data_IF_556428413228
#
_entry.id   IF_556428413228
#
_cell.length_a   1.000
_cell.length_b   1.000
_cell.length_c   1.000
_cell.angle_alpha   90.00
_cell.angle_beta   90.00
_cell.angle_gamma   90.00
#
_symmetry.space_group_name_H-M   'P 1'
#
loop_
_entity.id
_entity.type
_entity.pdbx_description
1 polymer ?
#
# COMPACT_ATOMS: atom_id res chain seq x y z
N UNK A 1 6.56 22.14 4.19
CA UNK A 1 5.10 22.70 4.16
C UNK A 1 3.99 21.43 5.11
N UNK A 2 3.22 22.74 5.26
CA UNK A 2 2.19 22.27 5.84
C UNK A 2 0.93 22.53 5.19
N UNK A 3 0.26 21.87 4.56
CA UNK A 3 -1.27 21.81 3.52
C UNK A 3 -2.50 21.71 4.47
N UNK A 4 -3.45 22.38 4.71
CA UNK A 4 -4.74 21.88 5.11
C UNK A 4 -5.77 22.01 4.93
N UNK A 5 -6.57 21.23 4.05
CA UNK A 5 -8.18 21.54 3.39
C UNK A 5 -9.13 21.00 4.51
N UNK A 6 -9.81 21.94 5.61
CA UNK A 6 -10.83 21.87 6.33
C UNK A 6 -11.35 22.89 6.18
N UNK A 7 -12.54 22.82 4.72
CA UNK A 7 -13.85 23.88 4.91
C UNK A 7 -14.77 22.73 4.27
N UNK A 8 -15.79 22.94 5.05
CA UNK A 8 -16.76 22.64 5.07
C UNK A 8 -17.26 23.27 3.64
N UNK A 9 -18.16 22.78 2.87
CA UNK A 9 -19.07 23.15 1.73
C UNK A 9 -18.23 24.18 0.67
N UNK A 10 -17.32 25.15 0.75
CA UNK A 10 -17.50 26.48 -0.29
C UNK A 10 -16.68 26.04 -1.30
N UNK A 11 -15.33 25.85 -1.45
CA UNK A 11 -14.29 25.23 -2.30
C UNK A 11 -14.12 24.06 -3.44
N UNK A 12 -14.00 23.93 -4.18
CA UNK A 12 -13.18 23.15 -4.83
C UNK A 12 -11.91 23.58 -5.33
N UNK A 13 -11.08 23.06 -4.49
CA UNK A 13 -10.18 23.29 -3.97
C UNK A 13 -9.07 22.53 -5.53
N UNK A 14 -8.28 23.60 -6.29
CA UNK A 14 -7.10 22.31 -6.72
C UNK A 14 -5.87 22.98 -6.64
N UNK A 15 -5.33 22.39 -6.53
CA UNK A 15 -3.56 22.03 -6.22
C UNK A 15 -2.81 21.38 -6.90
N UNK A 16 -1.54 21.85 -7.87
CA UNK A 16 -0.79 21.40 -8.58
C UNK A 16 0.67 21.77 -8.22
N UNK A 17 1.80 20.98 -7.73
CA UNK A 17 2.65 20.44 -7.14
C UNK A 17 3.62 20.02 -8.23
N UNK A 18 4.35 21.14 -9.40
CA UNK A 18 5.36 20.21 -10.50
C UNK A 18 6.53 20.54 -10.09
N UNK A 19 7.41 19.56 -10.58
CA UNK A 19 8.98 19.56 -10.00
C UNK A 19 9.43 20.27 -9.13
N UNK A 20 8.51 19.72 -7.79
CA UNK A 20 8.75 20.68 -6.64
C UNK A 20 10.11 19.13 -5.82
N UNK A 21 11.09 19.76 -5.50
CA UNK A 21 11.82 19.03 -4.82
C UNK A 21 12.11 19.51 -3.42
N UNK A 22 11.75 18.87 -2.65
CA UNK A 22 11.54 18.90 -1.31
C UNK A 22 13.38 19.07 -0.80
N UNK A 23 13.48 20.48 0.38
CA UNK A 23 14.96 20.28 1.00
C UNK A 23 14.88 19.40 1.61
N UNK A 24 16.47 18.64 1.98
CA UNK A 24 16.49 18.03 2.91
C UNK A 24 16.20 18.33 4.18
N UNK A 25 15.69 17.43 5.04
CA UNK A 25 14.93 17.90 6.21
C UNK A 25 13.34 18.80 6.21
N UNK A 26 12.92 18.90 5.11
CA UNK A 26 11.84 19.31 4.76
C UNK A 26 10.78 17.99 5.11
N UNK A 27 9.51 18.69 5.97
CA UNK A 27 8.31 18.00 6.31
C UNK A 27 7.26 18.40 5.32
N UNK A 28 6.82 17.18 3.88
CA UNK A 28 5.49 17.62 3.22
C UNK A 28 4.73 16.94 4.04
N UNK A 29 3.33 17.87 4.48
CA UNK A 29 2.17 17.74 5.23
C UNK A 29 0.99 18.00 5.04
N UNK A 30 0.00 16.81 4.18
CA UNK A 30 -1.45 17.37 3.41
C UNK A 30 -2.55 16.63 4.56
N UNK A 31 -2.95 17.76 5.09
CA UNK A 31 -3.94 17.36 6.07
C UNK A 31 -5.86 17.63 5.34
N UNK A 32 -6.09 16.02 5.32
CA UNK A 32 -7.41 15.94 4.51
C UNK A 32 -8.78 15.88 5.50
N UNK A 33 -9.45 17.29 5.30
CA UNK A 33 -10.69 16.99 5.86
C UNK A 33 -12.09 16.73 4.96
N UNK A 34 -13.42 16.82 5.81
CA UNK A 34 -14.05 17.20 4.48
C UNK A 34 -14.12 18.11 3.75
N UNK A 35 -14.01 18.18 2.82
CA UNK A 35 -13.86 19.09 1.11
C UNK A 35 -13.60 18.69 0.72
N UNK A 36 -14.24 19.76 -0.68
CA UNK A 36 -13.63 18.91 -2.47
C UNK A 36 -12.32 19.48 -2.77
N UNK A 37 -11.46 18.49 -3.06
CA UNK A 37 -10.28 19.34 -3.38
C UNK A 37 -9.99 18.08 -4.90
N UNK A 38 -8.81 18.65 -5.75
CA UNK A 38 -7.85 17.79 -6.32
C UNK A 38 -6.45 18.69 -6.16
N UNK A 39 -6.12 17.85 -5.69
CA UNK A 39 -4.18 17.74 -5.80
C UNK A 39 -3.65 16.36 -6.68
N UNK A 40 -2.49 17.42 -7.32
CA UNK A 40 -1.95 16.74 -8.31
C UNK A 40 -0.67 16.93 -8.11
N UNK A 41 0.04 16.10 -7.71
CA UNK A 41 1.70 15.92 -7.57
C UNK A 41 2.41 15.34 -8.64
N UNK A 42 3.28 15.72 -9.52
CA UNK A 42 3.73 15.63 -10.44
C UNK A 42 5.18 15.76 -10.50
N UNK A 43 6.02 14.67 -11.09
CA UNK A 43 8.05 14.79 -11.75
C UNK A 43 8.05 15.50 -10.43
N UNK A 44 8.26 15.42 -9.18
CA UNK A 44 8.68 15.56 -7.71
C UNK A 44 9.31 14.66 -7.00
N UNK A 45 10.33 15.62 -6.12
CA UNK A 45 11.58 14.35 -5.26
C UNK A 45 11.53 14.79 -3.61
N UNK A 46 11.08 14.22 -2.91
CA UNK A 46 11.08 14.31 -1.56
C UNK A 46 12.10 13.11 -1.04
N UNK A 47 12.82 13.91 0.43
CA UNK A 47 14.32 13.13 0.67
C UNK A 47 14.20 13.89 2.00
N UNK A 48 14.33 13.35 3.18
CA UNK A 48 14.50 14.01 4.43
C UNK A 48 15.36 13.29 5.11
N UNK A 49 16.06 12.39 4.50
CA UNK A 49 17.61 12.11 5.02
C UNK A 49 17.32 11.18 6.84
N UNK A 50 17.58 10.75 7.57
CA UNK A 50 17.25 9.96 9.23
C UNK A 50 16.91 10.95 9.87
N UNK A 51 16.00 11.86 9.54
CA UNK A 51 15.39 12.86 10.38
C UNK A 51 13.96 12.03 10.46
N UNK A 52 13.12 11.99 11.56
CA UNK A 52 12.40 11.57 12.89
C UNK A 52 11.08 12.34 12.01
N UNK A 53 11.36 12.92 11.09
CA UNK A 53 10.13 13.84 10.14
C UNK A 53 9.46 12.83 9.13
N UNK A 54 8.28 12.52 8.78
CA UNK A 54 7.95 12.35 7.60
C UNK A 54 8.42 12.90 6.13
N UNK A 55 9.20 12.44 5.12
CA UNK A 55 9.43 13.28 4.01
C UNK A 55 7.62 13.88 3.32
N UNK A 56 7.26 12.71 3.11
CA UNK A 56 5.85 13.25 3.05
C UNK A 56 4.64 12.15 3.50
N UNK A 57 3.57 12.80 3.88
CA UNK A 57 2.67 12.60 5.04
C UNK A 57 1.10 13.25 4.37
N UNK A 58 0.22 11.82 4.01
CA UNK A 58 -1.11 12.14 4.13
C UNK A 58 -1.99 11.99 4.94
N UNK A 59 -2.66 12.74 5.65
CA UNK A 59 -3.29 12.41 6.83
C UNK A 59 -4.53 13.17 6.71
N UNK A 60 -5.69 12.02 7.37
CA UNK A 60 -6.79 12.41 7.18
C UNK A 60 -7.78 12.77 8.96
N UNK A 61 -8.09 14.36 8.55
CA UNK A 61 -8.56 14.63 10.12
C UNK A 61 -9.61 15.23 9.82
N UNK A 62 -10.26 15.36 11.24
CA UNK A 62 -11.13 15.94 11.40
C UNK A 62 -11.21 17.24 12.54
N UNK A 63 -10.82 18.42 12.01
CA UNK A 63 -10.82 19.19 12.60
C UNK A 63 -11.84 20.22 12.72
N UNK A 64 -12.71 20.86 13.08
CA UNK A 64 -13.74 22.09 13.29
C UNK A 64 -15.17 21.69 13.23
N UNK A 65 -15.92 22.08 14.11
CA UNK A 65 -17.25 21.79 14.06
C UNK A 65 -17.71 22.17 12.20
N UNK A 66 -17.79 21.25 11.58
CA UNK A 66 -18.00 21.73 10.60
C UNK A 66 -19.68 22.08 11.10
N UNK A 67 -20.03 23.86 10.34
CA UNK A 67 -21.14 24.80 10.53
C UNK A 67 -21.88 23.34 9.05
N UNK A 68 -23.03 23.83 9.45
CA UNK A 68 -24.15 22.27 8.96
C UNK A 68 -24.10 22.54 7.39
N UNK A 69 -23.47 22.42 6.60
CA UNK A 69 -23.67 22.42 5.12
C UNK A 69 -23.38 20.93 4.59
N UNK A 70 -24.80 20.17 4.59
CA UNK A 70 -25.12 19.00 4.18
C UNK A 70 -25.40 18.88 2.51
N UNK A 71 -24.92 18.60 1.82
CA UNK A 71 -25.56 18.86 0.54
C UNK A 71 -25.94 17.32 0.45
N UNK A 72 -27.59 17.50 0.85
CA UNK A 72 -28.59 16.19 0.17
C UNK A 72 -28.28 15.73 -1.12
N UNK A 73 -28.04 14.55 -1.13
CA UNK A 73 -28.14 14.05 -2.74
C UNK A 73 -27.18 14.44 -3.55
N UNK A 74 -25.98 14.55 -3.22
CA UNK A 74 -24.82 14.66 -3.78
C UNK A 74 -23.23 13.82 -3.24
N UNK A 75 -22.90 12.87 -3.98
CA UNK A 75 -21.97 12.31 -3.33
C UNK A 75 -20.73 13.09 -3.67
N UNK A 76 -19.92 13.66 -2.80
CA UNK A 76 -18.70 14.95 -2.88
C UNK A 76 -17.43 13.38 -3.18
N UNK A 77 -16.69 14.11 -4.50
CA UNK A 77 -15.61 13.24 -4.47
C UNK A 77 -14.33 13.93 -4.13
N UNK A 78 -13.33 13.48 -3.97
CA UNK A 78 -11.88 14.35 -3.35
C UNK A 78 -10.80 13.87 -4.11
N UNK A 79 -10.06 14.03 -5.07
CA UNK A 79 -8.74 12.87 -5.48
C UNK A 79 -7.49 13.86 -5.04
N UNK A 80 -6.39 13.37 -5.19
CA UNK A 80 -4.99 13.22 -4.68
C UNK A 80 -4.10 12.10 -5.69
N UNK A 81 -3.22 13.04 -6.68
CA UNK A 81 -3.00 12.04 -7.40
C UNK A 81 -1.11 12.22 -7.17
N UNK A 82 -0.46 11.95 -6.95
CA UNK A 82 0.93 11.76 -6.63
C UNK A 82 1.47 10.67 -8.67
N UNK A 83 2.22 11.67 -9.24
CA UNK A 83 2.62 11.22 -10.61
C UNK A 83 4.29 10.75 -10.83
N UNK A 84 4.37 10.51 -11.16
CA UNK A 84 6.35 10.45 -11.71
C UNK A 84 7.40 10.94 -10.68
N UNK A 85 7.05 10.70 -9.44
CA UNK A 85 7.50 10.97 -8.07
C UNK A 85 8.70 10.21 -7.35
N UNK A 86 9.43 10.97 -6.86
CA UNK A 86 10.33 9.72 -6.17
C UNK A 86 10.28 10.23 -4.85
N UNK A 87 10.73 9.15 -3.74
CA UNK A 87 10.51 9.39 -2.35
C UNK A 87 11.81 8.25 -2.19
N UNK A 88 13.42 9.14 -1.85
CA UNK A 88 14.14 8.02 -1.46
C UNK A 88 15.31 8.70 -0.34
N UNK A 89 16.24 7.96 -0.06
CA UNK A 89 16.97 8.13 1.10
C UNK A 89 16.22 8.95 2.70
N UNK A 90 14.83 8.26 2.85
CA UNK A 90 13.67 8.56 4.03
C UNK A 90 14.20 7.92 5.30
N UNK A 91 13.61 8.41 6.47
CA UNK A 91 13.23 7.37 7.35
C UNK A 91 12.74 6.60 7.23
N UNK A 92 10.99 7.48 6.97
CA UNK A 92 9.77 6.56 6.18
C UNK A 92 9.64 7.18 4.83
N UNK A 93 9.57 6.34 3.92
CA UNK A 93 8.97 7.11 2.66
C UNK A 93 7.54 7.48 2.92
N UNK A 94 6.24 7.39 1.94
CA UNK A 94 4.91 8.10 1.87
C UNK A 94 4.30 7.23 3.28
N UNK A 95 4.00 8.13 3.82
CA UNK A 95 2.50 7.83 5.11
C UNK A 95 0.92 8.26 4.32
N UNK A 96 0.07 7.32 4.71
CA UNK A 96 -0.55 7.92 4.64
C UNK A 96 -1.82 7.27 5.43
N UNK A 97 -2.17 7.87 6.43
CA UNK A 97 -2.48 7.80 7.62
C UNK A 97 -3.91 8.53 8.08
N UNK A 98 -4.93 7.48 9.11
CA UNK A 98 -6.00 8.66 9.51
C UNK A 98 -5.61 8.88 11.08
N UNK A 99 -6.52 10.08 11.69
CA UNK A 99 -6.37 10.31 13.01
C UNK A 99 -7.31 9.38 13.57
N UNK A 100 -6.72 9.08 15.17
CA UNK A 100 -7.23 8.10 15.79
C UNK A 100 -8.89 8.57 16.00
N UNK A 101 -9.07 9.73 16.21
CA UNK A 101 -10.32 10.01 16.99
C UNK A 101 -11.55 10.47 15.37
N UNK A 102 -11.28 10.56 14.30
CA UNK A 102 -12.42 10.54 13.21
C UNK A 102 -13.11 9.17 12.91
N UNK A 103 -14.40 9.48 12.99
CA UNK A 103 -15.37 8.13 12.50
C UNK A 103 -15.57 7.54 11.26
N UNK A 104 -15.71 6.60 11.62
CA UNK A 104 -15.57 5.11 9.97
C UNK A 104 -15.83 5.59 8.92
N UNK A 105 -16.59 6.42 9.02
CA UNK A 105 -17.83 7.45 7.81
C UNK A 105 -17.23 8.44 7.27
N UNK A 106 -16.90 9.57 6.39
CA UNK A 106 -16.48 10.57 6.44
C UNK A 106 -17.75 10.71 5.24
N UNK A 107 -17.98 12.03 5.04
CA UNK A 107 -19.15 12.81 3.61
C UNK A 107 -18.67 12.46 2.37
N UNK A 108 -17.33 12.63 2.17
CA UNK A 108 -16.49 12.72 1.27
C UNK A 108 -16.11 11.19 0.62
N UNK A 109 -16.03 10.56 -0.38
CA UNK A 109 -15.37 9.80 -1.20
C UNK A 109 -13.94 10.64 -1.74
N UNK A 110 -12.96 9.78 -1.02
CA UNK A 110 -11.70 9.70 -1.26
C UNK A 110 -10.61 9.47 -2.23
N UNK A 111 -10.35 9.75 -3.57
CA UNK A 111 -9.39 8.49 -4.69
C UNK A 111 -8.01 9.01 -4.45
N UNK A 112 -7.09 8.32 -3.87
CA UNK A 112 -5.69 8.50 -3.53
C UNK A 112 -4.97 7.66 -4.85
N UNK A 113 -4.26 8.11 -5.76
CA UNK A 113 -3.17 7.61 -6.71
C UNK A 113 -1.96 7.74 -7.01
N UNK A 114 -1.47 6.89 -6.62
CA UNK A 114 0.29 6.45 -6.63
C UNK A 114 0.57 6.37 -7.83
N UNK A 115 1.14 7.07 -8.99
CA UNK A 115 1.48 6.01 -10.15
C UNK A 115 2.95 6.36 -10.72
N UNK A 116 3.52 5.41 -11.34
CA UNK A 116 4.87 5.70 -12.00
C UNK A 116 5.81 6.38 -10.59
N UNK A 117 5.72 5.61 -9.50
CA UNK A 117 6.93 6.40 -8.05
C UNK A 117 7.75 5.22 -8.31
N UNK A 118 8.76 6.11 -7.80
CA UNK A 118 10.01 5.09 -7.15
C UNK A 118 9.98 5.62 -5.56
N UNK A 119 9.60 4.26 -4.97
CA UNK A 119 9.59 4.75 -3.26
C UNK A 119 10.70 4.05 -3.05
N UNK A 120 11.93 4.29 -2.51
CA UNK A 120 13.31 3.93 -2.30
C UNK A 120 14.18 3.98 -1.31
N UNK A 121 14.93 2.61 -0.68
CA UNK A 121 16.09 2.94 0.76
C UNK A 121 15.66 3.94 1.41
N UNK A 122 14.06 3.76 1.45
CA UNK A 122 13.61 4.19 3.34
C UNK A 122 14.16 3.25 4.59
N UNK A 123 15.05 3.95 5.37
CA UNK A 123 15.22 2.88 6.76
C UNK A 123 14.68 2.32 7.98
N UNK A 124 13.27 2.76 7.88
CA UNK A 124 12.07 2.31 8.55
C UNK A 124 11.04 1.45 7.63
N UNK A 125 10.48 2.36 6.85
CA UNK A 125 9.23 1.76 5.70
C UNK A 125 9.27 2.48 4.92
N UNK A 126 9.19 1.90 3.22
CA UNK A 126 8.79 2.65 2.66
C UNK A 126 7.96 3.46 2.53
N UNK A 127 6.55 2.67 2.38
CA UNK A 127 5.47 2.95 2.15
C UNK A 127 4.54 2.48 3.50
N UNK A 128 3.73 3.45 3.87
CA UNK A 128 2.83 2.92 5.30
C UNK A 128 1.47 3.24 5.08
N UNK A 129 0.35 2.48 4.65
CA UNK A 129 -1.17 2.81 4.57
C UNK A 129 -2.02 2.03 5.81
N UNK A 130 -2.10 3.32 6.71
CA UNK A 130 -2.78 3.51 7.64
C UNK A 130 -4.31 4.14 7.95
N UNK A 131 -5.38 3.76 7.46
CA UNK A 131 -6.86 4.67 6.94
C UNK A 131 -7.83 3.95 7.79
N UNK A 132 -7.74 3.18 9.37
CA UNK A 132 -8.18 2.91 10.05
C UNK A 132 -9.42 2.56 9.70
N UNK A 133 -9.86 1.70 8.78
CA UNK A 133 -11.08 0.98 7.60
C UNK A 133 -11.91 2.40 7.24
N UNK A 134 -11.26 3.39 6.87
CA UNK A 134 -11.93 4.76 6.08
C UNK A 134 -12.69 3.89 5.05
N UNK A 135 -14.12 3.47 4.80
CA UNK A 135 -14.87 3.24 3.77
C UNK A 135 -14.83 4.37 2.84
N UNK A 136 -14.77 5.98 2.92
CA UNK A 136 -14.66 6.21 2.16
C UNK A 136 -13.13 6.78 1.15
N UNK A 137 -12.32 6.06 1.25
CA UNK A 137 -10.96 6.15 1.41
C UNK A 137 -10.76 4.93 0.02
N UNK A 138 -10.68 5.36 -0.98
CA UNK A 138 -9.89 4.16 -2.00
C UNK A 138 -8.36 4.78 -2.03
N UNK A 139 -7.83 3.32 -2.30
CA UNK A 139 -5.57 4.55 -2.77
C UNK A 139 -5.44 2.90 -3.41
N UNK A 140 -5.37 3.64 -5.17
CA UNK A 140 -4.30 2.53 -6.12
C UNK A 140 -3.04 2.97 -6.05
N UNK A 141 -2.70 1.84 -6.52
CA UNK A 141 -1.03 1.72 -7.10
C UNK A 141 -0.63 1.24 -7.77
N UNK A 142 -0.19 2.06 -8.79
CA UNK A 142 -0.07 1.70 -10.77
C UNK A 142 1.62 2.22 -10.69
N UNK A 143 1.91 1.07 -11.32
CA UNK A 143 3.53 1.18 -11.92
C UNK A 143 4.74 1.68 -11.28
N UNK A 144 4.07 1.21 -9.73
CA UNK A 144 5.43 1.93 -8.74
C UNK A 144 6.04 0.55 -8.31
N UNK A 145 7.34 1.25 -8.00
CA UNK A 145 8.72 0.64 -7.21
C UNK A 145 8.85 1.18 -5.86
N UNK A 146 9.42 0.15 -5.35
CA UNK A 146 9.26 0.32 -3.89
C UNK A 146 10.67 -0.74 -3.06
N UNK A 147 11.77 0.07 -3.41
CA UNK A 147 13.23 -0.76 -3.73
C UNK A 147 13.85 -0.96 -2.13
N UNK A 148 14.53 -1.29 -1.66
CA UNK A 148 15.66 -1.28 -0.54
C UNK A 148 15.17 -0.39 0.53
N UNK A 149 13.55 -0.44 0.64
CA UNK A 149 12.93 -0.23 2.36
C UNK A 149 13.20 -1.33 3.29
N UNK A 150 12.82 -1.13 4.33
CA UNK A 150 12.57 -1.85 5.64
C UNK A 150 11.36 -2.70 5.32
N UNK A 151 10.40 -2.07 5.28
CA UNK A 151 9.29 -2.97 5.08
C UNK A 151 8.84 -2.05 4.34
N UNK A 152 7.09 -2.20 3.69
CA UNK A 152 6.15 -1.97 3.34
C UNK A 152 4.72 -2.62 3.57
N UNK A 153 3.82 -1.74 4.09
CA UNK A 153 2.96 -2.21 5.16
C UNK A 153 1.85 -1.48 4.85
N UNK A 154 1.12 -2.47 4.74
CA UNK A 154 -1.15 -1.96 4.60
C UNK A 154 -1.60 -2.32 5.83
N UNK A 155 -1.85 -1.48 6.48
CA UNK A 155 -2.40 -1.78 7.96
C UNK A 155 -4.10 -1.18 7.82
N UNK A 156 -4.83 -1.85 8.27
CA UNK A 156 -6.52 -1.37 8.58
C UNK A 156 -7.24 -0.64 7.36
N UNK A 157 -6.93 -1.30 6.17
CA UNK A 157 -7.44 -0.27 5.19
C UNK A 157 -8.33 -1.61 4.07
N UNK A 158 -9.24 -1.38 3.57
CA UNK A 158 -10.50 -2.17 3.00
C UNK A 158 -10.23 -1.97 1.38
N UNK A 159 -10.19 -1.24 1.01
CA UNK A 159 -10.01 -0.35 -0.81
C UNK A 159 -8.95 -0.03 -1.22
N UNK A 160 -7.48 -1.02 -1.17
CA UNK A 160 -6.55 -0.90 -1.61
C UNK A 160 -5.93 -1.75 -2.86
N UNK A 161 -6.14 -1.04 -4.33
CA UNK A 161 -5.59 -1.70 -5.34
C UNK A 161 -4.16 -1.59 -5.54
N UNK A 162 -3.27 -2.49 -6.31
CA UNK A 162 -2.45 -2.52 -6.91
C UNK A 162 -2.25 -3.42 -8.08
N UNK A 163 -0.94 -2.46 -8.90
CA UNK A 163 -1.33 -3.24 -10.67
C UNK A 163 -0.02 -2.64 -11.17
N UNK A 164 0.53 -3.72 -11.80
CA UNK A 164 2.21 -3.35 -12.71
C UNK A 164 2.81 -2.78 -11.39
N UNK A 165 3.30 -3.27 -10.47
CA UNK A 165 3.84 -2.75 -8.94
C UNK A 165 5.05 -4.14 -8.88
N UNK A 166 6.19 -3.23 -8.75
CA UNK A 166 7.60 -3.89 -7.91
C UNK A 166 7.98 -3.81 -6.33
N UNK A 167 8.24 -4.69 -6.03
CA UNK A 167 8.84 -4.74 -4.59
C UNK A 167 10.11 -5.35 -4.18
N UNK A 168 11.63 -4.85 -3.88
CA UNK A 168 12.67 -5.73 -4.18
C UNK A 168 13.72 -5.24 -2.99
N UNK A 169 14.39 -5.98 -2.83
CA UNK A 169 15.40 -5.60 -2.11
C UNK A 169 15.24 -5.92 -0.41
N UNK A 170 14.05 -5.45 -0.26
CA UNK A 170 13.33 -4.99 1.02
C UNK A 170 14.26 -5.82 2.45
N UNK A 171 14.78 -5.39 3.25
CA UNK A 171 14.89 -6.32 4.70
C UNK A 171 14.27 -6.73 5.62
N UNK A 172 13.06 -6.31 5.75
CA UNK A 172 11.91 -7.57 5.93
C UNK A 172 11.30 -7.85 5.49
N UNK A 173 9.76 -8.13 5.39
CA UNK A 173 8.73 -8.48 4.45
C UNK A 173 8.27 -7.51 3.12
N UNK A 174 8.59 -8.17 2.01
CA UNK A 174 8.28 -6.73 1.05
C UNK A 174 7.47 -5.91 1.15
N UNK A 175 6.08 -6.73 1.12
CA UNK A 175 4.14 -6.44 1.84
C UNK A 175 3.95 -6.83 3.38
N UNK A 176 3.46 -6.30 3.90
CA UNK A 176 3.05 -6.65 4.81
C UNK A 176 1.58 -6.61 4.67
N UNK A 177 0.46 -7.23 4.91
CA UNK A 177 -0.77 -6.60 5.01
C UNK A 177 -1.16 -7.22 6.40
N UNK A 178 -1.70 -6.25 7.07
CA UNK A 178 -2.45 -6.43 8.47
C UNK A 178 -3.88 -5.88 8.86
N UNK A 179 -5.02 -6.36 9.24
CA UNK A 179 -6.36 -6.11 9.16
C UNK A 179 -6.54 -5.38 7.83
N UNK A 180 -6.09 -6.35 6.84
CA UNK A 180 -6.19 -5.24 5.46
C UNK A 180 -7.02 -6.08 4.02
N UNK A 181 -7.87 -5.40 3.50
CA UNK A 181 -8.03 -5.80 2.06
C UNK A 181 -7.65 -5.45 0.96
N UNK A 182 -6.81 -5.79 0.54
CA UNK A 182 -6.08 -5.69 -1.15
C UNK A 182 -6.49 -6.29 -2.04
N UNK A 183 -6.15 -5.65 -3.02
CA UNK A 183 -7.08 -6.55 -4.10
C UNK A 183 -5.17 -6.11 -6.11
N UNK A 184 -5.24 -6.97 -6.29
CA UNK A 184 -4.16 -7.03 -7.40
C UNK A 184 -4.63 -7.25 -8.40
N UNK A 185 -4.76 -5.97 -9.91
CA UNK A 185 -5.84 -6.04 -10.54
C UNK A 185 -4.66 -6.49 -11.91
N UNK A 186 -3.52 -6.44 -12.03
CA UNK A 186 -2.01 -6.63 -12.57
C UNK A 186 -0.91 -7.55 -11.92
N UNK A 187 0.17 -7.14 -12.54
CA UNK A 187 1.09 -7.79 -12.17
C UNK A 187 1.67 -7.10 -11.04
N UNK A 188 2.12 -7.68 -9.92
CA UNK A 188 2.98 -7.84 -8.94
C UNK A 188 3.84 -8.65 -8.51
N UNK A 189 5.21 -8.09 -8.40
CA UNK A 189 6.21 -9.24 -7.98
C UNK A 189 7.11 -8.75 -7.21
N UNK A 190 7.52 -9.20 -6.38
CA UNK A 190 8.73 -9.51 -5.31
C UNK A 190 10.06 -9.65 -5.67
N UNK A 191 11.02 -9.63 -5.36
CA UNK A 191 12.61 -9.77 -5.78
C UNK A 191 13.03 -9.63 -5.02
N UNK A 192 14.07 -10.96 -4.13
CA UNK A 192 15.09 -10.90 -3.58
C UNK A 192 14.76 -9.89 -2.04
N UNK A 193 13.28 -9.93 -1.53
CA UNK A 193 13.39 -9.37 0.01
C UNK A 193 13.26 -10.16 1.01
N UNK A 194 13.84 -9.97 2.33
CA UNK A 194 14.14 -10.89 3.04
C UNK A 194 12.65 -10.65 4.05
N UNK A 195 12.65 -11.70 5.55
CA UNK A 195 11.46 -11.21 6.44
C UNK A 195 11.93 -12.77 7.42
N UNK A 196 10.57 -11.87 8.55
CA UNK A 196 10.82 -13.41 9.77
C UNK A 196 9.67 -14.48 8.53
N UNK A 197 8.57 -13.76 8.64
CA UNK A 197 7.93 -14.58 7.71
C UNK A 197 7.56 -13.36 6.59
N UNK A 198 7.17 -14.93 5.24
CA UNK A 198 6.57 -14.06 3.89
C UNK A 198 7.74 -13.11 3.79
N UNK A 199 8.35 -13.90 3.18
CA UNK A 199 9.86 -13.18 2.37
C UNK A 199 9.39 -12.10 1.74
N UNK A 200 8.47 -12.84 0.35
CA UNK A 200 7.74 -11.49 -0.20
C UNK A 200 7.05 -10.97 0.06
N UNK A 201 5.46 -11.63 0.26
CA UNK A 201 4.69 -11.16 1.22
C UNK A 201 4.01 -11.63 2.11
N UNK A 202 3.53 -11.10 3.19
CA UNK A 202 2.97 -11.79 4.47
C UNK A 202 1.19 -10.88 4.55
N UNK A 203 0.54 -11.89 4.63
CA UNK A 203 -0.82 -11.74 5.24
C UNK A 203 -1.24 -11.73 6.20
N UNK A 204 -1.67 -11.12 7.26
CA UNK A 204 -1.86 -11.54 8.68
C UNK A 204 -2.45 -10.89 9.16
N UNK A 205 -3.29 -10.95 10.49
CA UNK A 205 -3.98 -10.29 11.40
C UNK A 205 -5.67 -10.25 10.54
N UNK A 206 -5.98 -11.56 9.87
CA UNK A 206 -7.38 -11.29 9.02
C UNK A 206 -7.47 -10.92 7.84
N UNK A 207 -6.20 -10.32 7.31
CA UNK A 207 -6.06 -9.79 6.03
C UNK A 207 -6.36 -10.80 4.95
N UNK A 208 -6.86 -10.60 3.73
CA UNK A 208 -7.53 -11.00 2.76
C UNK A 208 -6.97 -10.09 1.23
N UNK A 209 -5.99 -11.02 0.64
CA UNK A 209 -5.52 -10.60 -0.94
C UNK A 209 -6.73 -10.73 -1.98
N UNK A 210 -7.01 -10.17 -2.57
CA UNK A 210 -8.18 -10.61 -3.81
C UNK A 210 -7.18 -10.49 -5.28
N UNK A 211 -7.82 -11.36 -5.54
CA UNK A 211 -6.70 -11.38 -7.22
C UNK A 211 -7.98 -11.27 -8.24
N UNK A 212 -7.65 -10.69 -9.09
CA UNK A 212 -8.64 -10.47 -10.56
C UNK A 212 -8.37 -11.32 -11.47
N UNK A 213 -8.96 -11.27 -12.13
CA UNK A 213 -8.66 -12.32 -13.52
C UNK A 213 -7.35 -12.10 -14.03
N UNK A 214 -7.41 -10.60 -14.18
CA UNK A 214 -6.15 -10.27 -14.96
C UNK A 214 -4.50 -10.47 -13.92
N UNK A 215 -4.84 -10.57 -12.67
CA UNK A 215 -3.40 -10.93 -11.61
C UNK A 215 -2.65 -11.53 -12.40
N UNK A 216 -1.40 -11.20 -12.31
CA UNK A 216 0.00 -11.67 -12.19
C UNK A 216 0.86 -11.69 -11.21
N UNK A 217 1.34 -12.80 -10.22
CA UNK A 217 2.26 -12.82 -9.18
C UNK A 217 3.80 -13.66 -9.24
N UNK A 218 4.69 -12.62 -9.33
CA UNK A 218 5.71 -13.55 -9.37
C UNK A 218 6.80 -13.04 -8.27
N UNK A 219 7.31 -14.19 -7.24
CA UNK A 219 8.01 -14.29 -6.26
C UNK A 219 9.25 -14.88 -6.31
N UNK A 220 10.48 -13.96 -6.40
CA UNK A 220 11.83 -14.64 -6.84
C UNK A 220 12.81 -14.05 -5.92
N UNK A 221 13.75 -15.01 -5.55
CA UNK A 221 14.34 -15.33 -4.34
C UNK A 221 14.31 -14.43 -3.23
N UNK A 222 13.08 -14.47 -2.87
CA UNK A 222 12.93 -14.00 -2.04
C UNK A 222 12.89 -15.06 -0.19
N UNK A 223 13.46 -14.87 0.70
CA UNK A 223 13.86 -15.60 1.69
C UNK A 223 13.35 -14.83 3.11
N UNK A 224 12.82 -16.26 4.27
CA UNK A 224 12.18 -15.87 5.33
C UNK A 224 12.80 -16.68 6.25
N UNK A 225 13.03 -15.91 7.35
CA UNK A 225 14.21 -16.74 8.35
C UNK A 225 13.32 -17.82 9.21
N UNK A 226 12.20 -17.67 9.11
CA UNK A 226 10.87 -19.10 9.85
C UNK A 226 9.90 -19.14 8.66
N UNK A 227 8.96 -19.09 7.82
CA UNK A 227 7.62 -19.16 6.94
C UNK A 227 7.50 -18.54 6.30
N UNK A 228 7.47 -19.44 4.83
CA UNK A 228 6.75 -18.59 3.64
C UNK A 228 8.22 -17.46 2.94
N UNK A 229 8.69 -18.14 2.11
CA UNK A 229 10.21 -17.37 1.57
C UNK A 229 9.41 -16.63 0.84
N UNK A 230 8.41 -16.67 -0.28
CA UNK A 230 8.04 -16.31 -1.05
C UNK A 230 6.59 -15.30 -0.60
N UNK A 231 5.51 -16.22 -0.42
CA UNK A 231 4.10 -15.93 0.43
C UNK A 231 3.57 -16.72 2.19
N UNK A 232 3.57 -15.86 2.83
CA UNK A 232 2.90 -16.34 4.04
C UNK A 232 1.62 -15.71 4.64
N UNK A 233 0.96 -17.07 4.49
CA UNK A 233 -0.56 -16.59 5.33
C UNK A 233 -0.77 -17.04 6.50
N UNK A 234 -0.97 -15.93 7.73
CA UNK A 234 -1.19 -16.57 8.86
C UNK A 234 -3.00 -17.27 9.05
N UNK A 235 -2.38 -18.36 9.93
CA UNK A 235 -3.72 -19.34 9.90
C UNK A 235 -4.25 -19.28 10.88
N UNK A 236 -3.77 -18.56 11.99
CA UNK A 236 -4.56 -18.64 13.61
C UNK A 236 -5.84 -17.26 13.15
N UNK A 237 -5.97 -16.72 11.91
CA UNK A 237 -7.00 -15.50 12.15
C UNK A 237 -7.49 -16.07 10.49
N UNK A 238 -8.86 -15.42 10.18
CA UNK A 238 -9.61 -15.67 8.77
C UNK A 238 -8.51 -14.77 7.67
N UNK A 239 -7.39 -14.71 7.89
CA UNK A 239 -6.25 -14.16 6.45
C UNK A 239 -6.51 -15.31 5.15
N UNK A 240 -5.87 -15.05 4.28
CA UNK A 240 -6.79 -15.13 2.85
C UNK A 240 -6.04 -14.81 1.68
N UNK A 241 -6.18 -15.77 0.74
CA UNK A 241 -5.80 -15.06 -0.80
C UNK A 241 -7.48 -15.65 -1.14
N UNK A 242 -8.12 -15.00 -2.24
CA UNK A 242 -9.41 -15.13 -3.15
C UNK A 242 -9.37 -14.89 -4.59
N UNK A 243 -9.18 -15.72 -4.98
CA UNK A 243 -9.00 -15.54 -6.70
C UNK A 243 -10.39 -15.54 -6.88
N UNK A 244 -10.66 -14.54 -7.90
CA UNK A 244 -11.33 -14.52 -8.94
C UNK A 244 -12.06 -14.93 -10.21
N UNK A 245 -10.91 -15.32 -10.67
CA UNK A 245 -10.97 -16.51 -11.76
C UNK A 245 -9.88 -17.79 -11.45
N UNK A 246 -10.47 -18.67 -12.08
CA UNK A 246 -8.96 -20.41 -11.90
C UNK A 246 -7.55 -19.33 -13.02
N UNK A 247 -6.62 -20.45 -12.73
CA UNK A 247 -5.71 -20.03 -13.54
C UNK A 247 -4.87 -18.38 -13.45
N UNK A 248 -4.84 -18.50 -12.30
CA UNK A 248 -4.34 -16.83 -11.98
C UNK A 248 -2.72 -17.27 -12.62
N UNK A 249 -1.72 -16.86 -13.34
CA UNK A 249 -0.21 -16.97 -13.25
C UNK A 249 0.10 -16.61 -11.70
N UNK A 250 1.12 -17.48 -11.42
CA UNK A 250 1.96 -17.54 -10.11
C UNK A 250 3.51 -18.07 -10.54
N UNK A 251 4.27 -17.51 -10.61
CA UNK A 251 5.75 -17.63 -10.64
C UNK A 251 6.42 -17.84 -8.87
N UNK A 252 6.73 -18.53 -8.61
CA UNK A 252 7.76 -19.08 -7.44
C UNK A 252 9.04 -19.43 -7.96
N UNK A 253 10.17 -18.59 -7.63
CA UNK A 253 11.58 -19.14 -8.06
C UNK A 253 12.65 -18.72 -6.97
N UNK A 254 13.46 -20.23 -6.27
CA UNK A 254 14.36 -20.04 -5.60
C UNK A 254 14.16 -18.94 -4.11
N UNK A 255 12.74 -19.50 -3.88
CA UNK A 255 12.63 -18.43 -2.25
C UNK A 255 12.65 -19.51 -1.27
N UNK A 256 13.17 -19.29 -0.28
CA UNK A 256 13.60 -19.60 0.86
C UNK A 256 13.27 -19.41 2.01
N UNK A 257 12.57 -20.54 2.93
CA UNK A 257 12.31 -19.94 4.23
C UNK A 257 13.16 -21.18 5.49
N UNK A 258 13.62 -20.97 6.45
CA UNK A 258 14.11 -21.50 7.67
C UNK A 258 13.63 -22.74 8.12
N UNK A 259 12.72 -22.44 8.06
CA UNK A 259 11.78 -23.58 8.58
C UNK A 259 10.77 -24.27 8.06
N UNK A 260 9.52 -24.08 6.95
CA UNK A 260 8.63 -24.04 6.38
C UNK A 260 8.39 -23.32 5.45
N UNK A 261 7.58 -23.93 3.93
CA UNK A 261 7.33 -23.36 3.29
C UNK A 261 8.08 -22.71 2.51
N UNK A 262 9.35 -22.65 1.43
CA UNK A 262 9.86 -22.10 1.13
C UNK A 262 9.37 -20.72 -0.07
N UNK A 263 8.45 -21.27 -0.65
CA UNK A 263 7.35 -20.82 -1.58
C UNK A 263 6.31 -20.29 -0.65
N UNK A 264 5.21 -21.20 -0.43
CA UNK A 264 4.03 -20.72 0.40
C UNK A 264 3.63 -21.52 1.68
N UNK A 265 3.61 -20.42 2.52
CA UNK A 265 2.86 -21.29 3.82
C UNK A 265 1.51 -20.60 4.50
N UNK A 266 0.64 -21.69 4.76
CA UNK A 266 -0.14 -21.00 5.47
C UNK A 266 -1.82 -20.90 4.33
N UNK A 267 -1.50 -20.83 3.27
CA UNK A 267 -2.68 -21.03 2.03
C UNK A 267 -3.49 -22.47 2.05
N UNK A 268 -4.32 -22.52 2.13
CA UNK A 268 -4.84 -24.11 1.73
C UNK A 268 -5.94 -23.85 0.48
N UNK A 269 -6.23 -24.74 -0.24
CA UNK A 269 -7.02 -24.79 -1.56
C UNK A 269 -8.16 -25.26 -1.15
N UNK A 270 -9.10 -24.84 -0.52
CA UNK A 270 -10.82 -25.23 -0.26
C UNK A 270 -11.80 -24.96 -1.15
N UNK A 271 -11.45 -25.69 -2.73
CA UNK A 271 -12.62 -26.18 -3.22
C UNK A 271 -13.18 -25.39 -4.14
N UNK A 272 -12.11 -24.09 -4.51
CA UNK A 272 -11.97 -23.07 -5.34
C UNK A 272 -11.04 -22.98 -6.57
N UNK A 273 -11.11 -21.33 -7.19
CA UNK A 273 -10.16 -21.31 -8.23
C UNK A 273 -8.82 -21.77 -7.91
N UNK A 274 -8.27 -22.20 -8.82
CA UNK A 274 -6.76 -22.68 -8.27
C UNK A 274 -5.55 -21.64 -8.89
N UNK A 275 -4.53 -21.43 -8.73
CA UNK A 275 -3.46 -20.90 -9.57
C UNK A 275 -3.06 -21.59 -10.73
N UNK A 276 -2.33 -20.88 -11.86
CA UNK A 276 -1.35 -21.46 -12.44
C UNK A 276 0.07 -21.65 -12.42
N UNK A 277 0.60 -22.72 -12.31
CA UNK A 277 2.11 -22.61 -11.78
C UNK A 277 2.91 -22.55 -13.10
N UNK A 278 3.87 -21.29 -13.17
CA UNK A 278 4.33 -21.05 -14.56
C UNK A 278 5.93 -21.86 -14.22
N UNK A 279 6.31 -21.87 -12.80
CA UNK A 279 7.82 -22.76 -12.74
C UNK A 279 7.01 -24.04 -11.76
N UNK A 280 7.19 -25.30 -12.70
CA UNK A 280 6.80 -26.37 -11.74
C UNK A 280 7.33 -27.44 -10.71
N UNK A 281 8.76 -26.31 -10.36
CA UNK A 281 9.47 -26.78 -9.19
C UNK A 281 9.55 -25.94 -7.20
N UNK A 282 7.97 -26.44 -7.23
CA UNK A 282 7.87 -25.93 -5.63
C UNK A 282 8.33 -26.78 -5.12
N UNK A 283 9.20 -26.35 -3.67
CA UNK A 283 9.32 -26.73 -2.78
C UNK A 283 8.29 -26.39 -1.79
N UNK A 284 7.37 -27.55 -1.63
CA UNK A 284 6.46 -27.33 -0.85
C UNK A 284 6.33 -28.32 0.55
N UNK A 285 6.92 -28.39 1.79
CA UNK A 285 6.84 -28.86 2.68
C UNK A 285 5.81 -28.17 4.15
#
# INVERSE_FOLDING_TARGET
MVLFTYHGASYNLSVIFRNYYNILYSHSKFVLGDSLFSFYIKNSSFRSGLDPAYAFHIEFSEKVKSVECKFPGIQLVSTFVIEDTQFCDNWHGPVISKDAFLPRTLNNQFFITIKSCLIANSSIAGLIIDVKFLTSVQINITDTELIGNEVNLISNSDFISLSNVTVANSTSAGLSLRWSLATIENKLTFKNNTGIVGGGLAINDSSILILTSSANLEFIDNHASYKGGGIYVEQTSSSGIILKAPNIPLTLMNNKAGILGDDIYGYTVSGGNCFNLTNPNISST
#
